data_IF_569617212692
#
_entry.id   IF_569617212692
#
_cell.length_a   1.000
_cell.length_b   1.000
_cell.length_c   1.000
_cell.angle_alpha   90.00
_cell.angle_beta   90.00
_cell.angle_gamma   90.00
#
_symmetry.space_group_name_H-M   'P 1'
#
loop_
_entity.id
_entity.type
_entity.pdbx_description
1 polymer ?
#
# COMPACT_ATOMS: atom_id res chain seq x y z
N UNK A 1 12.81 -3.17 -3.67
CA UNK A 1 12.04 -3.96 -2.78
C UNK A 1 11.78 -3.15 -1.08
N UNK A 2 11.17 -3.20 -0.88
CA UNK A 2 10.75 -1.74 0.08
C UNK A 2 10.94 -2.47 2.12
N UNK A 3 11.22 -2.16 2.44
CA UNK A 3 11.48 -2.94 3.91
C UNK A 3 10.19 -3.38 4.66
N UNK A 4 8.97 -3.00 4.24
CA UNK A 4 7.17 -3.45 4.62
C UNK A 4 7.55 -4.70 4.08
N UNK A 5 7.89 -5.25 2.75
CA UNK A 5 7.80 -6.05 2.05
C UNK A 5 8.79 -7.59 2.60
N UNK A 6 10.15 -6.76 3.34
CA UNK A 6 11.25 -7.60 3.59
C UNK A 6 10.92 -7.70 5.42
N UNK A 7 10.12 -7.27 5.91
CA UNK A 7 9.55 -7.62 7.39
C UNK A 7 8.40 -7.83 7.65
N UNK A 8 7.36 -7.95 6.84
CA UNK A 8 5.90 -8.36 7.03
C UNK A 8 5.92 -10.24 6.94
N UNK A 9 5.19 -10.82 6.90
CA UNK A 9 5.15 -12.17 6.99
C UNK A 9 4.22 -12.30 5.35
N UNK A 10 4.11 -12.75 4.56
CA UNK A 10 3.10 -13.16 3.67
C UNK A 10 1.63 -12.88 3.87
N UNK A 11 1.05 -13.83 4.71
CA UNK A 11 0.01 -13.02 5.89
C UNK A 11 -0.45 -12.08 5.85
N UNK A 12 0.62 -11.26 6.19
CA UNK A 12 0.26 -10.05 6.61
C UNK A 12 0.50 -9.10 5.36
N UNK A 13 1.58 -9.27 4.29
CA UNK A 13 1.13 -8.61 3.38
C UNK A 13 0.13 -9.03 2.33
N UNK A 14 -0.58 -10.07 2.12
CA UNK A 14 -1.93 -10.52 1.83
C UNK A 14 -3.15 -9.30 2.46
N UNK A 15 -2.85 -9.62 4.10
CA UNK A 15 -4.01 -8.66 4.53
C UNK A 15 -3.76 -7.59 4.00
N UNK A 16 -2.37 -6.64 3.55
CA UNK A 16 -2.69 -5.64 3.22
C UNK A 16 -3.01 -5.07 1.65
N UNK A 17 -2.43 -6.15 0.80
CA UNK A 17 -3.19 -6.16 -0.14
C UNK A 17 -4.86 -6.60 -0.27
N UNK A 18 -5.17 -6.86 0.53
CA UNK A 18 -6.78 -7.08 1.04
C UNK A 18 -7.16 -5.79 1.17
N UNK A 19 -6.73 -5.10 2.49
CA UNK A 19 -7.10 -3.81 2.54
C UNK A 19 -6.79 -3.06 1.53
N UNK A 20 -5.95 -2.64 1.31
CA UNK A 20 -5.83 -1.58 -0.06
C UNK A 20 -6.82 -1.77 -1.22
N UNK A 21 -7.49 -2.89 -1.49
CA UNK A 21 -8.66 -3.43 -3.03
C UNK A 21 -9.86 -2.46 -1.95
N UNK A 22 -10.31 -2.57 -0.67
CA UNK A 22 -11.72 -2.57 -0.30
C UNK A 22 -10.84 -0.53 -0.04
N UNK A 23 -10.05 -0.05 0.83
CA UNK A 23 -9.51 1.30 0.84
C UNK A 23 -8.43 1.48 0.65
N UNK A 24 -7.88 2.19 -0.89
CA UNK A 24 -6.55 3.03 -1.41
C UNK A 24 -6.09 3.66 -0.15
N UNK A 25 -6.59 4.48 0.48
CA UNK A 25 -6.22 5.61 1.98
C UNK A 25 -6.64 5.72 3.46
N UNK A 26 -5.88 4.46 3.85
CA UNK A 26 -6.21 4.23 5.22
C UNK A 26 -6.14 5.85 6.22
N UNK A 27 -6.83 5.91 7.01
CA UNK A 27 -6.61 6.97 8.17
C UNK A 27 -5.48 7.04 9.16
N UNK A 28 -4.62 7.36 9.65
CA UNK A 28 -3.55 7.17 10.81
C UNK A 28 -4.17 6.30 11.82
N UNK A 29 -5.51 6.73 12.50
CA UNK A 29 -6.17 5.48 13.16
C UNK A 29 -6.51 4.15 12.42
N UNK A 30 -6.61 3.87 11.10
CA UNK A 30 -6.66 2.62 10.65
C UNK A 30 -5.36 2.01 10.87
N UNK A 31 -4.34 2.86 9.96
CA UNK A 31 -2.62 2.38 10.20
C UNK A 31 -2.52 1.75 11.77
N UNK A 32 -2.40 2.67 12.59
CA UNK A 32 -2.54 2.51 14.20
C UNK A 32 -2.99 1.18 14.43
N UNK A 33 -3.59 0.84 14.06
CA UNK A 33 -4.62 -0.12 14.67
C UNK A 33 -4.03 -1.56 13.82
N UNK A 34 -3.87 -1.62 12.62
CA UNK A 34 -2.86 -2.84 11.94
C UNK A 34 -1.90 -2.66 12.50
N UNK A 35 -0.85 -2.15 13.04
CA UNK A 35 0.10 -1.54 13.72
C UNK A 35 -0.35 -2.51 14.94
N UNK A 36 -0.95 -2.09 15.77
CA UNK A 36 -0.99 -2.73 17.02
C UNK A 36 -1.69 -4.07 16.83
N UNK A 37 -2.29 -4.63 16.06
CA UNK A 37 -2.96 -6.03 15.59
C UNK A 37 -1.83 -6.98 15.46
N UNK A 38 -0.53 -6.38 14.88
CA UNK A 38 0.53 -7.02 14.72
C UNK A 38 2.14 -6.60 15.43
N UNK A 39 1.77 -6.16 17.01
CA UNK A 39 2.53 -6.03 17.79
C UNK A 39 3.74 -5.05 17.07
N UNK A 40 3.23 -4.36 15.86
CA UNK A 40 4.81 -3.72 15.61
C UNK A 40 5.01 -2.52 16.35
N UNK A 41 5.86 -1.93 16.92
CA UNK A 41 5.69 -1.07 17.74
C UNK A 41 6.36 0.01 17.26
N UNK A 42 6.46 1.19 17.11
CA UNK A 42 7.19 2.57 16.99
C UNK A 42 6.59 3.30 15.75
N UNK A 43 7.04 4.41 15.88
CA UNK A 43 6.32 5.72 14.94
C UNK A 43 6.90 5.24 13.70
N UNK A 44 8.29 4.57 13.43
CA UNK A 44 8.89 4.24 12.26
C UNK A 44 7.54 3.21 11.24
N UNK A 45 7.27 2.47 11.91
CA UNK A 45 6.33 1.47 10.93
C UNK A 45 4.87 1.81 10.80
N UNK A 46 4.59 3.20 11.31
CA UNK A 46 3.06 3.85 11.01
C UNK A 46 3.55 4.41 9.70
N UNK A 47 4.58 5.14 9.47
CA UNK A 47 5.50 5.42 7.94
C UNK A 47 6.00 4.69 6.85
N UNK A 48 6.07 3.60 7.92
CA UNK A 48 6.29 2.47 6.81
C UNK A 48 5.24 2.05 6.01
N UNK A 49 4.37 1.75 6.39
CA UNK A 49 2.49 0.72 6.20
C UNK A 49 2.60 2.19 5.38
N UNK A 50 1.88 3.52 5.91
CA UNK A 50 1.70 4.40 5.12
C UNK A 50 2.08 4.94 3.68
N UNK A 51 3.80 4.92 3.36
CA UNK A 51 4.39 4.58 2.60
C UNK A 51 3.95 3.50 1.48
N UNK A 52 4.03 2.58 1.98
CA UNK A 52 3.23 1.18 1.68
C UNK A 52 1.81 1.65 0.54
N UNK A 53 1.36 2.10 1.29
CA UNK A 53 -0.02 1.71 0.68
C UNK A 53 -0.01 3.37 -0.65
N UNK A 54 0.91 4.30 -0.22
CA UNK A 54 1.35 5.74 -1.18
C UNK A 54 1.67 4.84 -2.12
N UNK A 55 2.78 4.28 -1.96
CA UNK A 55 3.48 3.92 -3.22
C UNK A 55 2.39 3.02 -3.84
N UNK A 56 1.69 1.87 -3.92
CA UNK A 56 0.92 1.05 -4.29
C UNK A 56 0.18 2.15 -4.69
N UNK A 57 -0.62 3.14 -4.20
CA UNK A 57 -1.64 4.05 -5.33
C UNK A 57 -0.72 4.84 -6.17
N UNK A 58 0.30 5.61 -6.34
CA UNK A 58 1.47 6.16 -7.03
C UNK A 58 1.23 4.98 -8.36
N UNK A 59 1.85 3.99 -8.45
CA UNK A 59 2.11 2.67 -8.93
C UNK A 59 0.87 2.58 -9.95
N UNK A 60 -0.37 2.58 -9.41
CA UNK A 60 -1.43 2.07 -9.94
C UNK A 60 -2.01 3.32 -10.44
N UNK A 61 -1.91 4.62 -10.23
CA UNK A 61 -1.93 6.25 -11.37
C UNK A 61 -1.35 5.64 -12.59
N UNK A 62 0.03 5.61 -12.30
CA UNK A 62 1.15 5.31 -13.72
C UNK A 62 0.89 4.28 -14.26
N UNK A 63 0.01 3.21 -13.87
CA UNK A 63 -0.21 1.94 -15.18
C UNK A 63 -1.43 2.91 -15.58
N UNK A 64 -2.57 3.36 -14.75
CA UNK A 64 -3.62 4.16 -15.72
C UNK A 64 -3.48 4.96 -16.37
N UNK A 65 -2.43 5.70 -16.34
CA UNK A 65 -2.20 6.56 -17.00
C UNK A 65 -1.69 5.93 -18.93
N UNK A 66 -0.66 4.98 -18.17
CA UNK A 66 0.10 4.28 -19.68
C UNK A 66 -1.07 4.11 -20.16
N UNK A 67 -2.14 2.80 -19.86
CA UNK A 67 -2.85 2.54 -20.42
C UNK A 67 -4.25 3.90 -21.49
N UNK A 68 -3.94 4.82 -20.34
CA UNK A 68 -4.89 5.61 -21.25
C UNK A 68 -3.88 6.46 -22.64
N UNK A 69 -2.61 6.71 -22.35
CA UNK A 69 -1.45 6.66 -24.00
C UNK A 69 -1.77 6.00 -24.99
N UNK A 70 -1.41 4.44 -24.59
CA UNK A 70 -1.65 3.48 -25.30
C UNK A 70 -3.30 3.57 -26.05
N UNK A 71 -3.65 3.23 -25.56
CA UNK A 71 -5.69 3.44 -25.54
C UNK A 71 -5.46 4.94 -27.18
N UNK A 72 -4.79 6.06 -26.80
CA UNK A 72 -5.13 7.12 -27.76
C UNK A 72 -4.25 7.04 -28.99
N UNK A 73 -3.03 6.26 -28.68
CA UNK A 73 -2.27 5.73 -29.66
C UNK A 73 -2.84 4.93 -30.80
N UNK A 74 -3.73 4.03 -30.46
CA UNK A 74 -4.51 3.12 -31.71
C UNK A 74 -5.49 3.61 -32.25
N UNK A 75 -5.89 4.74 -31.99
CA UNK A 75 -7.52 5.24 -32.45
C UNK A 75 -6.68 6.31 -33.24
#
# INVERSE_FOLDING_TARGET
MRKVEQMLTNEQLQYLNEYYLMKKKPTINEVLLICNEWNVKGIGWLVDIENWFFGHRALELEIQQRLRLARKAAA
#
